data_IF_556725137010
#
_entry.id   IF_556725137010
#
_cell.length_a   1.000
_cell.length_b   1.000
_cell.length_c   1.000
_cell.angle_alpha   90.00
_cell.angle_beta   90.00
_cell.angle_gamma   90.00
#
_symmetry.space_group_name_H-M   'P 1'
#
loop_
_entity.id
_entity.type
_entity.pdbx_description
1 polymer ?
#
# COMPACT_ATOMS: atom_id res chain seq x y z
N UNK A 1 -27.59 3.91 4.36
CA UNK A 1 -26.33 4.30 3.81
C UNK A 1 -26.64 4.94 2.49
N UNK A 2 -25.56 6.07 1.92
CA UNK A 2 -25.82 6.31 0.90
C UNK A 2 -25.62 5.89 -0.42
N UNK A 3 -26.33 6.35 -1.68
CA UNK A 3 -26.35 4.86 -2.92
C UNK A 3 -24.87 5.14 -3.37
N UNK A 4 -24.12 4.72 -4.15
CA UNK A 4 -22.71 4.52 -4.50
C UNK A 4 -22.51 6.00 -5.37
N UNK A 5 -23.73 5.92 -6.43
CA UNK A 5 -23.61 7.44 -6.97
C UNK A 5 -24.04 8.58 -6.49
N UNK A 6 -24.22 8.63 -5.05
CA UNK A 6 -24.05 9.81 -4.02
C UNK A 6 -22.91 10.39 -4.04
N UNK A 7 -21.68 9.50 -4.15
CA UNK A 7 -20.06 10.06 -4.24
C UNK A 7 -19.43 10.58 -5.66
N UNK A 8 -20.23 10.10 -6.66
CA UNK A 8 -19.82 10.17 -8.24
C UNK A 8 -18.98 11.56 -8.03
N UNK A 9 -19.51 12.85 -7.58
CA UNK A 9 -19.24 13.93 -7.76
C UNK A 9 -18.18 14.96 -6.49
N UNK A 10 -18.09 13.59 -5.61
CA UNK A 10 -17.79 14.55 -4.46
C UNK A 10 -16.49 13.94 -3.94
N UNK A 11 -15.48 14.93 -3.51
CA UNK A 11 -13.95 14.13 -3.26
C UNK A 11 -14.02 14.88 -1.64
N UNK A 12 -13.28 13.98 -0.76
CA UNK A 12 -12.52 14.27 0.72
C UNK A 12 -11.77 14.47 0.67
N UNK A 13 -11.45 15.28 1.41
CA UNK A 13 -9.90 16.02 1.46
C UNK A 13 -9.35 15.35 2.71
N UNK A 14 -8.21 15.24 2.53
CA UNK A 14 -7.56 14.84 4.53
C UNK A 14 -6.06 16.35 4.40
N UNK A 15 -5.60 16.10 5.06
CA UNK A 15 -3.96 17.33 5.39
C UNK A 15 -2.82 16.09 5.03
N UNK A 16 -3.13 14.69 5.58
CA UNK A 16 -2.01 13.75 5.36
C UNK A 16 -2.51 13.10 4.69
N UNK A 17 -1.14 11.83 3.91
CA UNK A 17 -1.81 10.37 3.53
C UNK A 17 -1.97 9.23 4.21
N UNK A 18 -1.77 9.55 5.56
CA UNK A 18 -1.73 8.43 6.62
C UNK A 18 -3.64 8.93 6.73
N UNK A 19 -4.24 9.60 6.93
CA UNK A 19 -5.31 9.69 7.21
C UNK A 19 -6.43 9.71 6.07
N UNK A 20 -6.16 10.14 4.77
CA UNK A 20 -6.21 9.76 3.44
C UNK A 20 -6.92 8.29 3.32
N UNK A 21 -5.88 7.51 3.71
CA UNK A 21 -5.59 5.88 3.71
C UNK A 21 -6.70 5.47 4.44
N UNK A 22 -6.72 5.54 5.87
CA UNK A 22 -7.64 5.48 7.19
C UNK A 22 -9.09 5.59 6.53
N UNK A 23 -9.72 6.30 5.86
CA UNK A 23 -10.70 7.55 5.57
C UNK A 23 -10.87 6.35 4.35
N UNK A 24 -10.41 5.96 3.26
CA UNK A 24 -10.36 5.28 2.15
C UNK A 24 -10.57 3.78 2.70
N UNK A 25 -9.43 3.33 3.69
CA UNK A 25 -10.27 1.91 4.36
C UNK A 25 -11.56 1.42 4.46
N UNK A 26 -12.40 3.05 5.81
CA UNK A 26 -13.23 2.77 5.89
C UNK A 26 -14.59 2.90 5.05
N UNK A 27 -14.33 3.75 4.22
CA UNK A 27 -15.42 4.10 3.41
C UNK A 27 -15.58 2.15 2.11
N UNK A 28 -14.40 2.19 2.12
CA UNK A 28 -14.28 0.53 0.78
C UNK A 28 -14.96 -0.82 1.87
N UNK A 29 -14.71 -0.86 3.38
CA UNK A 29 -15.19 -1.33 4.17
C UNK A 29 -16.72 -1.42 4.03
N UNK A 30 -17.39 -0.12 3.79
CA UNK A 30 -18.94 -0.12 3.60
C UNK A 30 -19.56 -0.45 2.38
N UNK A 31 -18.24 -0.41 1.66
CA UNK A 31 -18.79 -0.91 0.28
C UNK A 31 -19.43 -2.02 -0.23
N UNK A 32 -20.43 -2.64 -1.05
CA UNK A 32 -20.50 -3.78 -1.10
C UNK A 32 -19.89 -4.31 -2.07
N UNK A 33 -19.54 -5.80 -2.19
CA UNK A 33 -18.95 -5.98 -3.63
C UNK A 33 -17.50 -7.37 -3.10
N UNK A 34 -16.68 -8.05 -4.42
CA UNK A 34 -15.50 -8.91 -3.65
C UNK A 34 -14.73 -8.04 -3.16
N UNK A 35 -13.62 -8.23 -2.15
CA UNK A 35 -12.89 -7.56 -2.07
C UNK A 35 -11.66 -8.42 -2.19
N UNK A 36 -10.48 -7.73 -2.81
CA UNK A 36 -9.18 -8.12 -3.30
C UNK A 36 -8.15 -7.44 -2.94
N UNK A 37 -7.11 -7.92 -2.40
CA UNK A 37 -5.67 -7.57 -2.04
C UNK A 37 -4.54 -8.19 -2.98
N UNK A 38 -4.16 -6.98 -3.69
CA UNK A 38 -2.83 -7.28 -4.51
C UNK A 38 -1.66 -6.84 -3.71
N UNK A 39 -0.32 -7.19 -3.40
CA UNK A 39 0.27 -7.29 -2.73
C UNK A 39 1.71 -6.77 -3.50
N UNK A 40 2.65 -5.84 -3.34
CA UNK A 40 3.44 -5.67 -4.26
C UNK A 40 4.47 -6.55 -4.14
N UNK A 41 5.80 -6.38 -5.52
CA UNK A 41 6.30 -7.36 -5.89
C UNK A 41 7.70 -6.14 -5.42
N UNK A 42 7.82 -5.92 -4.21
CA UNK A 42 9.06 -5.36 -3.93
C UNK A 42 10.41 -6.36 -3.89
N UNK A 43 11.48 -5.88 -3.71
CA UNK A 43 12.67 -6.61 -3.86
C UNK A 43 14.25 -5.79 -3.78
N UNK A 44 15.05 -6.17 -3.02
CA UNK A 44 16.00 -5.59 -2.83
C UNK A 44 17.39 -5.32 -4.33
N UNK A 45 18.10 -4.81 -4.65
CA UNK A 45 18.66 -4.81 -5.44
C UNK A 45 20.18 -4.12 -4.69
N UNK A 46 20.95 -5.42 -5.11
CA UNK A 46 22.48 -4.70 -4.52
C UNK A 46 23.24 -4.47 -5.68
N UNK A 47 23.94 -2.93 -5.66
CA UNK A 47 25.14 -2.68 -6.18
C UNK A 47 26.46 -2.72 -5.71
N UNK A 48 26.83 -4.07 -6.25
CA UNK A 48 28.90 -4.46 -6.12
C UNK A 48 29.57 -3.40 -6.36
N UNK A 49 30.46 -3.16 -5.28
CA UNK A 49 31.36 -2.27 -4.60
C UNK A 49 30.35 -0.93 -3.65
N UNK A 50 29.40 -0.76 -3.80
CA UNK A 50 28.54 0.20 -2.93
C UNK A 50 28.07 -0.31 -1.88
N UNK A 51 27.28 -2.09 -2.20
CA UNK A 51 27.12 -2.51 -1.17
C UNK A 51 27.99 -3.19 -0.32
N UNK A 52 28.81 -3.64 0.67
CA UNK A 52 29.63 -4.18 1.12
C UNK A 52 29.50 -6.00 0.90
N UNK A 53 30.86 -6.42 0.44
CA UNK A 53 30.86 -8.24 -0.09
C UNK A 53 30.18 -8.60 1.53
N UNK A 54 29.43 -8.24 2.05
CA UNK A 54 29.39 -9.23 3.59
C UNK A 54 27.83 -10.23 2.77
N UNK A 55 28.07 -11.74 3.10
CA UNK A 55 26.61 -12.38 2.78
C UNK A 55 25.37 -12.22 2.47
N UNK A 56 24.74 -12.23 1.61
CA UNK A 56 23.64 -12.66 0.81
C UNK A 56 22.63 -13.31 1.38
N UNK A 57 22.73 -13.60 2.42
CA UNK A 57 21.89 -14.73 3.65
C UNK A 57 21.51 -14.02 4.46
N UNK A 58 22.45 -12.75 4.92
CA UNK A 58 21.86 -12.39 6.34
C UNK A 58 21.15 -10.96 5.28
N UNK A 59 20.69 -10.31 4.65
CA UNK A 59 20.08 -9.03 4.07
C UNK A 59 18.72 -9.84 3.66
N UNK A 60 18.38 -10.96 3.76
CA UNK A 60 17.07 -11.53 2.83
C UNK A 60 16.16 -10.65 3.73
N UNK A 61 15.83 -9.63 3.57
CA UNK A 61 14.20 -8.83 4.43
C UNK A 61 13.39 -9.79 4.34
N UNK A 62 12.66 -10.40 4.99
CA UNK A 62 10.94 -10.80 4.89
C UNK A 62 10.36 -9.61 3.95
N UNK A 63 9.63 -10.25 3.50
CA UNK A 63 8.47 -9.62 2.25
C UNK A 63 7.47 -9.06 3.22
N UNK A 64 7.04 -9.26 4.34
CA UNK A 64 6.53 -8.46 5.41
C UNK A 64 6.98 -7.49 5.32
N UNK A 65 8.11 -7.04 5.66
CA UNK A 65 8.92 -5.90 6.09
C UNK A 65 9.71 -5.15 4.82
N UNK A 66 9.36 -5.38 3.52
CA UNK A 66 9.28 -4.28 2.33
C UNK A 66 7.78 -4.00 2.09
N UNK A 67 6.52 -4.88 2.30
CA UNK A 67 5.47 -4.16 2.37
C UNK A 67 5.35 -3.44 3.72
N UNK A 68 5.59 -3.20 4.53
CA UNK A 68 5.52 -2.53 5.50
C UNK A 68 6.19 -0.91 5.48
N UNK A 69 7.09 -0.52 4.11
CA UNK A 69 7.61 0.29 3.74
C UNK A 69 6.25 1.24 3.65
N UNK A 70 6.78 2.45 4.08
CA UNK A 70 5.34 3.73 3.96
C UNK A 70 6.29 5.14 3.72
N UNK A 71 7.24 4.92 2.57
CA UNK A 71 7.90 6.44 1.85
C UNK A 71 6.68 7.24 1.39
N UNK A 72 6.31 8.73 0.96
CA UNK A 72 5.53 9.46 0.27
C UNK A 72 6.17 9.02 -1.38
N UNK A 73 7.04 8.69 -2.00
CA UNK A 73 7.56 8.40 -2.47
C UNK A 73 7.10 7.20 -3.40
N UNK A 74 6.96 5.72 -2.37
CA UNK A 74 6.78 4.47 -2.63
C UNK A 74 5.26 4.57 -2.87
N UNK A 75 4.53 2.96 -4.04
CA UNK A 75 3.45 2.32 -3.72
C UNK A 75 3.58 1.93 -2.72
N UNK A 76 1.96 1.63 -2.17
CA UNK A 76 1.33 1.27 -0.45
C UNK A 76 2.30 -0.55 -1.32
N UNK A 77 2.63 -1.52 -0.09
CA UNK A 77 3.13 -2.69 -0.18
C UNK A 77 1.54 -3.80 -0.54
N UNK A 78 0.32 -2.95 0.33
CA UNK A 78 -1.05 -3.61 0.09
C UNK A 78 -1.83 -2.95 -0.74
N UNK A 79 -2.68 -3.06 -1.68
CA UNK A 79 -3.77 -2.67 -2.03
C UNK A 79 -4.39 -3.34 -2.25
N UNK A 80 -6.00 -2.99 -1.69
CA UNK A 80 -7.65 -3.54 -1.46
C UNK A 80 -8.34 -2.89 -2.28
N UNK A 81 -8.89 -3.59 -3.29
CA UNK A 81 -10.04 -2.89 -4.10
C UNK A 81 -11.16 -3.59 -3.98
N UNK A 82 -12.17 -3.01 -4.25
CA UNK A 82 -13.90 -3.80 -4.18
C UNK A 82 -14.14 -3.75 -6.01
N UNK A 83 -14.71 -4.73 -6.03
CA UNK A 83 -14.90 -5.15 -7.62
C UNK A 83 -16.56 -4.88 -7.62
#
# INVERSE_FOLDING_TARGET
>A
PPPPDYFLNRMILAPRNCDVNEMNTEILCKMSGETRTYYSADKIIEEAGADGDDNYAERQLPVEFLRSLNAASLLPGELTLKI
#
